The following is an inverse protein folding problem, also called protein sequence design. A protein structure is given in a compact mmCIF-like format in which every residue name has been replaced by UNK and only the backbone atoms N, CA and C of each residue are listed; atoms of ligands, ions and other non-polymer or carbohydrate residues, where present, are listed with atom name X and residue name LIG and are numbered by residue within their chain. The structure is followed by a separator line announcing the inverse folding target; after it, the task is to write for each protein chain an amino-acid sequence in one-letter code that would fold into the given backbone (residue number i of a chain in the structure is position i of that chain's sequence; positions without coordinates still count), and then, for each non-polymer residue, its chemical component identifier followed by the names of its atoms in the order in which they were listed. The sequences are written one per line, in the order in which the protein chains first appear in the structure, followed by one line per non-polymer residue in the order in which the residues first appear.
data_IF_078945151088
#
_entry.id   IF_078945151088
#
_cell.length_a   1.000
_cell.length_b   1.000
_cell.length_c   1.000
_cell.angle_alpha   90.00
_cell.angle_beta   90.00
_cell.angle_gamma   90.00
#
_symmetry.space_group_name_H-M   'P 1'
#
loop_
_entity.id
_entity.type
_entity.pdbx_description
1 polymer ?
#
# COMPACT_ATOMS: atom_id res chain seq x y z
N UNK A 1 -13.16 9.03 -3.22
CA UNK A 1 -14.36 9.86 -2.67
C UNK A 1 -13.65 10.51 -1.21
N UNK A 2 -13.06 10.00 -0.08
CA UNK A 2 -12.44 10.98 0.56
C UNK A 2 -11.76 11.76 0.64
N UNK A 3 -11.12 12.25 -0.12
CA UNK A 3 -9.98 13.14 -0.35
C UNK A 3 -11.28 14.28 -0.97
N UNK A 4 -12.13 13.75 -1.90
CA UNK A 4 -13.06 14.82 -2.32
C UNK A 4 -14.04 15.93 -0.95
N UNK A 5 -14.12 14.76 0.06
CA UNK A 5 -15.13 15.73 0.78
C UNK A 5 -14.32 16.32 1.69
N UNK A 6 -12.80 16.52 1.40
CA UNK A 6 -12.48 17.39 2.47
C UNK A 6 -12.51 18.90 1.37
N UNK A 7 -12.40 18.63 0.34
CA UNK A 7 -12.66 19.83 -0.69
C UNK A 7 -13.74 20.46 -0.52
N UNK A 8 -14.77 19.95 -0.15
CA UNK A 8 -16.28 20.20 -0.26
C UNK A 8 -16.48 20.61 1.27
N UNK A 9 -15.41 20.44 2.08
CA UNK A 9 -16.39 20.99 3.72
C UNK A 9 -17.07 22.00 4.08
N UNK A 10 -16.96 23.21 3.01
CA UNK A 10 -17.74 24.12 2.77
C UNK A 10 -18.95 24.05 2.61
N UNK A 11 -19.51 22.93 2.13
CA UNK A 11 -20.80 22.59 1.89
C UNK A 11 -21.59 21.82 2.37
N UNK A 12 -20.85 21.32 3.34
CA UNK A 12 -21.35 20.28 4.19
C UNK A 12 -21.41 20.81 5.80
N UNK A 13 -22.41 20.73 7.11
CA UNK A 13 -22.35 21.06 7.89
C UNK A 13 -21.98 19.80 9.08
N UNK A 14 -21.79 18.56 8.45
CA UNK A 14 -21.63 17.52 9.54
C UNK A 14 -19.74 17.71 9.13
N UNK A 15 -19.44 17.52 10.43
CA UNK A 15 -18.45 16.86 9.89
C UNK A 15 -18.32 15.31 10.02
N UNK A 16 -17.95 14.32 9.57
CA UNK A 16 -17.40 13.12 9.52
C UNK A 16 -15.66 13.14 10.17
N UNK A 17 -15.91 12.40 10.78
CA UNK A 17 -14.33 11.64 11.43
C UNK A 17 -14.10 10.09 10.47
N UNK A 18 -12.66 9.95 9.37
CA UNK A 18 -12.15 8.83 9.42
C UNK A 18 -11.67 8.21 10.25
N UNK A 19 -11.61 6.74 11.29
CA UNK A 19 -11.24 6.43 12.12
C UNK A 19 -10.50 5.14 11.17
N UNK A 20 -9.68 4.46 11.15
CA UNK A 20 -8.71 2.92 10.73
C UNK A 20 -8.34 2.46 11.87
N UNK A 21 -9.14 1.32 12.80
CA UNK A 21 -8.79 0.98 13.92
C UNK A 21 -7.71 -0.20 14.12
N UNK A 22 -6.68 -0.34 12.42
CA UNK A 22 -5.84 -0.63 12.47
C UNK A 22 -4.61 0.23 11.83
N UNK A 23 -4.70 1.41 12.43
CA UNK A 23 -4.03 2.60 11.87
C UNK A 23 -3.97 3.31 12.64
N UNK A 24 -2.68 3.67 13.53
CA UNK A 24 -2.67 4.24 14.27
C UNK A 24 -2.59 5.91 13.84
N UNK A 25 -2.84 7.22 14.62
CA UNK A 25 -2.50 8.46 13.97
C UNK A 25 -3.50 8.69 13.10
N UNK A 26 -4.30 7.97 12.51
CA UNK A 26 -4.76 8.17 11.34
C UNK A 26 -5.65 9.49 11.45
N UNK A 27 -6.67 9.31 12.71
CA UNK A 27 -8.07 10.60 13.10
C UNK A 27 -7.10 11.96 12.97
N UNK A 28 -5.60 11.79 13.54
CA UNK A 28 -4.73 13.19 13.40
C UNK A 28 -4.46 13.44 12.51
N UNK A 29 -3.41 12.60 11.93
CA UNK A 29 -3.21 12.63 10.42
C UNK A 29 -4.47 13.16 9.95
N UNK A 30 -5.50 13.31 9.59
CA UNK A 30 -6.72 14.03 8.71
C UNK A 30 -7.16 15.28 9.37
N UNK A 31 -6.83 15.63 10.61
CA UNK A 31 -7.20 16.73 11.44
C UNK A 31 -6.14 17.99 10.80
N UNK A 32 -4.48 17.54 10.18
CA UNK A 32 -3.41 17.96 10.22
C UNK A 32 -3.76 18.20 8.45
N UNK A 33 -3.98 17.13 8.16
CA UNK A 33 -4.61 17.58 6.53
C UNK A 33 -5.22 18.55 6.21
N UNK A 34 -6.21 18.73 7.07
CA UNK A 34 -7.04 19.43 6.56
C UNK A 34 -7.15 20.91 6.87
N UNK A 35 -5.95 21.22 7.83
CA UNK A 35 -5.33 22.61 7.63
C UNK A 35 -3.94 22.76 6.85
N UNK A 36 -4.16 21.83 6.08
CA UNK A 36 -2.82 21.74 4.81
C UNK A 36 -1.43 21.69 5.31
N UNK A 37 -1.45 21.07 6.79
CA UNK A 37 -0.06 20.45 6.76
C UNK A 37 0.08 18.65 6.54
N UNK A 38 0.86 18.59 5.47
CA UNK A 38 0.99 17.59 5.09
C UNK A 38 1.71 16.25 5.84
N UNK A 39 1.80 15.00 5.74
CA UNK A 39 2.83 13.91 7.09
C UNK A 39 3.01 12.89 5.59
N UNK A 40 4.41 12.38 5.87
CA UNK A 40 5.10 11.51 5.21
C UNK A 40 6.04 10.41 6.34
N UNK A 41 5.54 10.26 6.95
CA UNK A 41 6.00 9.19 7.79
C UNK A 41 5.68 7.67 7.90
N UNK A 42 4.53 8.02 7.16
CA UNK A 42 4.77 5.82 6.27
C UNK A 42 3.78 6.12 5.05
N UNK A 43 4.08 5.47 4.18
CA UNK A 43 3.40 5.08 2.81
C UNK A 43 1.85 5.64 2.85
N UNK A 44 1.17 5.33 3.79
CA UNK A 44 0.01 5.75 3.51
C UNK A 44 -0.20 7.02 3.74
N UNK A 45 0.03 7.66 4.21
CA UNK A 45 -0.11 9.34 4.53
C UNK A 45 0.60 9.88 3.73
N UNK A 46 1.65 9.14 2.71
CA UNK A 46 2.70 9.97 1.76
C UNK A 46 1.60 10.17 0.79
N UNK A 47 0.91 8.64 0.37
CA UNK A 47 0.13 8.84 -0.95
C UNK A 47 -1.12 9.14 -0.44
N UNK A 48 -1.79 9.90 0.42
CA UNK A 48 -2.55 10.49 0.84
C UNK A 48 -2.15 12.26 0.78
N UNK A 49 -1.20 12.00 1.27
CA UNK A 49 -0.73 14.17 1.25
C UNK A 49 -0.29 13.87 -0.36
N UNK A 50 0.12 13.35 -0.73
CA UNK A 50 0.25 13.37 -1.95
C UNK A 50 -0.64 13.86 -3.16
N UNK A 51 -2.01 12.94 -3.04
CA UNK A 51 -3.02 12.70 -3.98
C UNK A 51 -3.64 14.00 -3.99
N UNK A 52 -3.57 14.68 -2.04
CA UNK A 52 -4.36 15.75 -1.63
C UNK A 52 -3.79 17.00 -3.43
N UNK A 53 -2.12 17.06 -3.17
CA UNK A 53 -1.96 18.07 -3.48
C UNK A 53 -1.78 18.29 -4.94
N UNK A 54 -2.08 17.16 -5.62
CA UNK A 54 -2.52 17.15 -7.04
C UNK A 54 -3.72 17.63 -7.32
N UNK A 55 -4.73 17.10 -6.23
CA UNK A 55 -6.18 17.69 -6.68
C UNK A 55 -6.02 18.77 -6.41
N UNK A 56 -5.40 19.50 -4.98
CA UNK A 56 -5.38 20.85 -5.08
C UNK A 56 -5.35 22.07 -6.02
N UNK A 57 -3.66 21.37 -6.10
CA UNK A 57 -3.32 22.08 -7.71
C UNK A 57 -4.15 22.01 -8.95
N UNK A 58 -4.88 21.18 -8.82
CA UNK A 58 -5.68 20.78 -10.39
C UNK A 58 -7.21 21.47 -10.12
N UNK A 59 -7.55 21.61 -9.06
CA UNK A 59 -8.96 22.39 -8.80
C UNK A 59 -8.46 23.71 -8.70
N UNK A 60 -7.01 24.72 -8.34
CA UNK A 60 -6.32 25.66 -8.19
C UNK A 60 -6.17 26.40 -9.78
N UNK A 61 -5.26 25.39 -10.93
CA UNK A 61 -5.48 25.48 -12.43
C UNK A 61 -6.64 25.66 -12.73
N UNK A 62 -8.01 24.80 -12.44
CA UNK A 62 -9.18 25.38 -13.38
C UNK A 62 -9.35 26.63 -12.99
N UNK A 63 -10.03 26.83 -11.64
CA UNK A 63 -10.01 28.18 -11.33
C UNK A 63 -9.01 29.42 -11.98
N UNK A 64 -8.40 29.58 -11.87
CA UNK A 64 -7.26 30.39 -12.93
C UNK A 64 -7.63 30.76 -14.00
N UNK A 65 -7.95 29.73 -14.86
CA UNK A 65 -7.87 29.69 -16.49
C UNK A 65 -9.08 29.63 -16.21
N UNK A 66 -10.32 30.29 -15.52
CA UNK A 66 -11.80 30.70 -16.04
C UNK A 66 -12.29 29.45 -16.60
N UNK A 67 -11.69 28.46 -17.41
CA UNK A 67 -12.32 27.31 -17.63
C UNK A 67 -13.89 26.90 -17.19
N UNK A 68 -13.55 26.72 -16.08
CA UNK A 68 -14.86 26.48 -15.07
C UNK A 68 -15.13 27.28 -13.63
N UNK A 69 -15.10 28.17 -13.23
CA UNK A 69 -15.13 28.98 -12.12
C UNK A 69 -15.87 28.38 -10.93
N UNK A 70 -16.92 27.60 -11.10
CA UNK A 70 -17.59 26.52 -10.25
C UNK A 70 -17.27 25.40 -10.86
N UNK A 71 -15.93 24.80 -10.70
CA UNK A 71 -15.63 23.58 -10.89
C UNK A 71 -16.05 22.95 -9.60
N UNK A 72 -15.76 23.26 -8.65
CA UNK A 72 -16.09 22.67 -6.87
C UNK A 72 -17.29 22.22 -6.96
N UNK A 73 -18.62 23.40 -7.18
CA UNK A 73 -19.72 23.58 -6.89
C UNK A 73 -20.22 22.04 -7.79
N UNK A 74 -19.80 22.42 -9.09
CA UNK A 74 -20.61 21.35 -10.50
C UNK A 74 -19.76 20.03 -9.90
N UNK A 75 -18.74 19.52 -9.86
CA UNK A 75 -18.18 18.06 -8.67
C UNK A 75 -18.99 17.71 -7.70
N UNK A 76 -19.47 19.03 -6.55
CA UNK A 76 -20.10 18.44 -5.61
C UNK A 76 -21.63 17.97 -6.15
N UNK A 77 -22.27 18.42 -7.14
CA UNK A 77 -23.47 18.59 -7.64
C UNK A 77 -23.59 17.24 -8.22
N UNK A 78 -22.15 16.77 -8.94
CA UNK A 78 -22.35 15.40 -9.67
C UNK A 78 -21.86 14.57 -8.66
N UNK A 79 -21.44 14.46 -7.23
CA UNK A 79 -21.28 13.48 -6.75
C UNK A 79 -22.48 13.53 -5.68
N UNK A 80 -23.10 14.30 -5.49
CA UNK A 80 -24.72 13.79 -5.07
C UNK A 80 -25.77 13.55 -5.61
N UNK A 81 -25.58 14.09 -6.89
CA UNK A 81 -26.76 13.59 -7.81
C UNK A 81 -26.68 12.12 -8.83
N UNK A 82 -25.65 12.12 -9.20
CA UNK A 82 -25.23 11.00 -10.21
C UNK A 82 -23.99 9.93 -9.58
N UNK A 83 -23.47 10.43 -8.66
CA UNK A 83 -22.83 9.00 -7.96
C UNK A 83 -23.57 8.33 -7.31
N UNK A 84 -23.41 6.97 -7.20
CA UNK A 84 -24.59 5.53 -6.12
C UNK A 84 -23.71 5.31 -5.69
N UNK A 85 -23.49 4.67 -4.27
CA UNK A 85 -22.32 3.84 -3.49
C UNK A 85 -23.22 2.69 -3.35
N UNK A 86 -22.40 1.29 -3.84
CA UNK A 86 -23.53 0.16 -3.63
C UNK A 86 -22.45 -0.11 -1.72
N UNK A 87 -23.12 -0.33 -1.18
CA UNK A 87 -23.34 -1.05 0.10
C UNK A 87 -23.22 -2.30 -0.03
N UNK A 88 -21.95 -3.11 0.09
CA UNK A 88 -22.18 -4.42 0.59
C UNK A 88 -21.98 -5.04 1.92
N UNK A 89 -22.56 -5.29 2.48
CA UNK A 89 -22.28 -6.22 4.04
C UNK A 89 -22.14 -7.43 3.69
N UNK A 90 -21.34 -8.11 4.83
CA UNK A 90 -20.94 -9.22 4.46
C UNK A 90 -21.35 -9.67 6.01
N UNK A 91 -22.49 -10.49 6.25
CA UNK A 91 -23.24 -11.57 7.76
C UNK A 91 -21.86 -12.04 7.69
N UNK A 92 -21.32 -12.85 7.19
CA UNK A 92 -20.19 -13.78 7.09
C UNK A 92 -19.46 -14.08 8.60
N UNK A 93 -19.61 -14.89 9.43
CA UNK A 93 -18.52 -14.83 10.45
C UNK A 93 -17.40 -16.01 10.32
N UNK A 94 -17.61 -16.61 8.96
CA UNK A 94 -16.32 -17.49 8.53
C UNK A 94 -14.98 -16.36 7.60
N UNK A 95 -14.40 -16.20 8.19
CA UNK A 95 -13.04 -15.66 7.91
C UNK A 95 -12.52 -16.09 6.42
N UNK A 96 -12.62 -17.27 6.54
CA UNK A 96 -12.36 -17.97 4.92
C UNK A 96 -13.57 -17.54 3.76
N UNK A 97 -14.23 -17.32 4.13
CA UNK A 97 -15.38 -16.60 2.96
C UNK A 97 -15.82 -15.48 2.63
N UNK A 98 -15.05 -14.76 3.74
CA UNK A 98 -14.56 -12.74 3.92
C UNK A 98 -13.40 -12.80 2.74
N UNK A 99 -12.40 -13.90 2.98
CA UNK A 99 -11.22 -13.48 2.26
C UNK A 99 -11.67 -13.64 0.71
N UNK A 100 -12.39 -15.00 0.53
CA UNK A 100 -13.23 -15.35 -0.92
C UNK A 100 -13.98 -14.24 -1.55
N UNK A 101 -15.09 -13.43 -0.61
CA UNK A 101 -15.75 -12.41 -1.07
C UNK A 101 -14.72 -11.09 -1.41
N UNK A 102 -13.83 -10.98 -0.58
CA UNK A 102 -13.03 -9.92 -0.97
C UNK A 102 -12.09 -9.87 -2.21
N UNK A 103 -11.60 -11.33 -2.53
CA UNK A 103 -10.92 -11.67 -4.02
C UNK A 103 -12.14 -11.49 -4.99
N UNK A 104 -13.14 -11.84 -5.14
CA UNK A 104 -14.12 -11.97 -6.07
C UNK A 104 -14.61 -10.45 -6.07
N UNK A 105 -14.52 -9.59 -5.40
CA UNK A 105 -15.28 -8.00 -5.28
C UNK A 105 -14.08 -7.49 -5.89
N UNK A 106 -12.51 -7.70 -5.73
CA UNK A 106 -11.55 -7.17 -5.87
C UNK A 106 -10.83 -7.85 -7.71
N UNK A 107 -11.46 -8.90 -8.16
CA UNK A 107 -11.02 -9.40 -8.81
C UNK A 107 -10.98 -8.78 -10.66
N UNK A 108 -11.99 -7.66 -10.53
CA UNK A 108 -12.43 -6.71 -11.54
C UNK A 108 -11.26 -5.94 -11.65
N UNK A 109 -10.67 -5.81 -10.90
CA UNK A 109 -10.09 -4.48 -10.61
C UNK A 109 -8.38 -4.25 -10.54
N UNK A 110 -7.87 -3.67 -9.86
CA UNK A 110 -5.81 -3.45 -10.27
C UNK A 110 -5.78 -4.69 -9.57
N UNK A 111 -4.70 -5.43 -10.35
CA UNK A 111 -4.75 -6.73 -9.63
C UNK A 111 -3.73 -6.54 -7.86
N UNK A 112 -3.34 -7.64 -7.95
CA UNK A 112 -2.00 -7.21 -6.45
C UNK A 112 -0.97 -7.37 -6.92
N UNK A 113 -0.18 -6.46 -6.50
CA UNK A 113 1.38 -6.04 -7.23
C UNK A 113 2.14 -7.38 -6.56
N UNK A 114 3.16 -7.32 -7.16
CA UNK A 114 4.26 -8.18 -6.90
C UNK A 114 4.71 -8.07 -5.37
N UNK A 115 5.01 -7.41 -4.74
CA UNK A 115 4.78 -6.56 -3.15
C UNK A 115 3.64 -6.87 -2.50
N UNK A 116 3.32 -6.83 -2.63
CA UNK A 116 1.38 -7.06 -2.03
C UNK A 116 1.09 -9.20 -1.86
N UNK A 117 1.76 -9.20 -2.68
CA UNK A 117 1.32 -10.98 -2.35
C UNK A 117 2.63 -11.49 -1.99
N UNK A 118 3.85 -10.95 -2.08
CA UNK A 118 4.84 -11.43 -1.21
C UNK A 118 4.68 -10.96 0.36
N UNK A 119 4.32 -9.63 0.19
CA UNK A 119 4.19 -9.32 1.71
C UNK A 119 2.92 -10.14 2.05
N UNK A 120 2.30 -10.70 1.65
CA UNK A 120 1.20 -11.62 2.46
C UNK A 120 1.64 -13.10 2.44
N UNK A 121 2.70 -13.40 2.09
CA UNK A 121 3.70 -14.98 1.93
C UNK A 121 3.97 -14.70 3.61
N UNK A 122 5.14 -13.49 3.72
CA UNK A 122 6.37 -13.24 4.66
C UNK A 122 5.07 -13.15 6.22
N UNK A 123 3.65 -12.25 6.02
CA UNK A 123 2.84 -12.13 7.01
C UNK A 123 1.89 -13.20 7.14
N UNK A 124 2.04 -14.13 6.28
CA UNK A 124 0.94 -15.67 6.91
C UNK A 124 1.59 -15.96 8.31
N UNK A 125 0.05 -16.65 8.96
CA UNK A 125 0.34 -16.95 10.04
C UNK A 125 0.85 -18.22 10.44
N UNK A 126 0.54 -19.21 9.22
CA UNK A 126 1.80 -20.55 9.14
C UNK A 126 3.08 -20.15 9.15
N UNK A 127 3.70 -19.75 8.94
CA UNK A 127 5.32 -19.31 9.43
C UNK A 127 5.94 -19.55 10.84
N UNK A 128 4.97 -18.68 11.49
CA UNK A 128 4.95 -19.09 13.26
C UNK A 128 4.24 -19.92 13.57
N UNK A 129 3.32 -20.75 13.57
CA UNK A 129 3.19 -22.00 14.08
C UNK A 129 3.76 -22.70 15.63
N UNK A 130 4.84 -22.80 14.77
CA UNK A 130 6.23 -23.20 15.51
C UNK A 130 6.56 -22.56 16.25
N UNK A 131 6.42 -21.45 16.80
CA UNK A 131 7.80 -20.01 17.48
C UNK A 131 6.75 -20.16 19.16
N UNK A 132 7.76 -19.95 20.12
CA UNK A 132 7.12 -19.80 21.12
C UNK A 132 6.79 -18.75 21.37
N UNK A 133 6.48 -17.86 20.30
CA UNK A 133 6.74 -16.01 20.78
C UNK A 133 5.34 -15.93 20.33
N UNK A 134 4.74 -14.56 20.99
CA UNK A 134 3.61 -14.17 20.41
C UNK A 134 3.65 -13.81 18.70
N UNK A 135 2.84 -14.39 17.92
CA UNK A 135 2.44 -14.69 16.44
C UNK A 135 2.52 -13.45 16.23
N UNK A 136 1.43 -12.34 16.75
CA UNK A 136 1.36 -10.99 16.44
C UNK A 136 2.58 -10.25 16.43
N UNK A 137 3.47 -10.70 17.66
CA UNK A 137 4.68 -9.78 17.64
C UNK A 137 5.68 -9.91 16.75
N UNK A 138 5.57 -10.81 16.12
CA UNK A 138 6.33 -11.24 14.85
C UNK A 138 6.17 -10.59 13.45
N UNK A 139 4.64 -11.18 13.44
CA UNK A 139 3.97 -10.17 11.80
C UNK A 139 4.18 -8.75 12.30
N UNK A 140 3.77 -8.33 13.65
CA UNK A 140 4.15 -6.35 13.79
C UNK A 140 5.79 -6.08 13.21
N UNK A 141 6.42 -6.78 13.46
CA UNK A 141 7.95 -6.49 13.39
C UNK A 141 8.30 -6.76 12.08
N UNK A 142 8.00 -8.07 11.41
CA UNK A 142 8.08 -7.68 9.67
C UNK A 142 7.44 -6.73 9.08
N UNK A 143 6.42 -6.60 9.78
CA UNK A 143 5.16 -5.30 9.45
C UNK A 143 5.99 -4.23 9.29
N UNK A 144 6.43 -3.46 10.64
CA UNK A 144 7.21 -2.24 10.81
C UNK A 144 8.52 -2.30 9.62
N UNK A 145 9.16 -3.27 9.65
CA UNK A 145 10.46 -3.10 8.90
C UNK A 145 9.92 -3.24 7.30
N UNK A 146 9.06 -3.51 6.94
CA UNK A 146 8.20 -3.11 5.42
C UNK A 146 8.06 -1.95 5.12
N UNK A 147 7.65 -1.59 6.17
CA UNK A 147 7.09 -0.23 6.11
C UNK A 147 8.07 0.51 5.93
N UNK A 148 9.37 0.31 7.05
CA UNK A 148 10.57 1.39 6.74
C UNK A 148 10.94 1.41 5.47
N UNK A 149 11.77 -0.08 5.15
CA UNK A 149 11.86 -0.02 3.63
C UNK A 149 10.94 0.98 2.78
N UNK A 150 9.41 0.88 2.51
CA UNK A 150 8.85 1.15 1.66
C UNK A 150 8.79 3.04 1.97
N UNK A 151 8.73 3.59 3.07
CA UNK A 151 9.36 4.56 3.54
C UNK A 151 10.63 5.06 3.14
N UNK A 152 11.59 4.69 3.22
CA UNK A 152 13.21 4.78 2.69
C UNK A 152 12.95 5.24 1.36
N UNK A 153 12.73 4.19 0.20
CA UNK A 153 12.05 4.31 -1.28
C UNK A 153 11.56 5.18 -1.80
N UNK A 154 10.47 5.45 -1.08
CA UNK A 154 9.29 6.73 -1.62
C UNK A 154 10.48 8.08 -1.23
N UNK A 155 11.55 8.28 -0.76
CA UNK A 155 12.22 9.24 -0.79
C UNK A 155 13.19 9.30 -2.12
N UNK A 156 12.66 10.49 -3.27
CA UNK A 156 12.97 10.22 -4.08
C UNK A 156 14.36 10.68 -4.75
N UNK A 157 15.46 11.59 -3.84
CA UNK A 157 16.71 11.86 -4.00
C UNK A 157 17.05 10.09 -4.02
N UNK A 158 16.67 9.60 -3.13
CA UNK A 158 17.41 8.03 -2.91
C UNK A 158 16.89 7.20 -3.67
N UNK A 159 16.11 6.74 -4.30
CA UNK A 159 14.93 6.38 -5.45
C UNK A 159 16.12 6.59 -6.85
N UNK A 160 16.18 8.08 -6.71
CA UNK A 160 16.92 8.50 -8.03
C UNK A 160 18.55 8.03 -8.46
N UNK A 161 18.92 7.75 -6.69
CA UNK A 161 20.34 7.47 -6.64
C UNK A 161 20.85 6.17 -6.94
N UNK A 162 19.25 5.22 -6.58
CA UNK A 162 19.75 3.89 -6.96
C UNK A 162 19.04 3.44 -7.95
N UNK A 163 18.64 3.83 -8.65
CA UNK A 163 17.50 3.30 -9.84
C UNK A 163 17.93 4.69 -11.20
N UNK A 164 18.20 3.79 -12.24
CA UNK A 164 18.09 4.98 -13.47
C UNK A 164 16.53 5.32 -13.63
N UNK A 165 15.90 6.35 -13.66
CA UNK A 165 14.92 6.85 -13.79
C UNK A 165 13.89 6.10 -14.63
N UNK A 166 14.04 5.42 -15.40
CA UNK A 166 12.92 4.60 -16.51
C UNK A 166 11.95 3.46 -15.70
N UNK A 167 12.46 3.07 -14.58
CA UNK A 167 11.63 2.01 -13.59
C UNK A 167 10.42 2.06 -13.20
N UNK A 168 9.53 1.44 -14.46
CA UNK A 168 8.39 1.88 -14.17
C UNK A 168 7.76 0.35 -13.17
N UNK A 169 8.03 0.34 -11.87
CA UNK A 169 7.74 -0.31 -11.32
C UNK A 169 6.14 -0.49 -10.61
N UNK A 170 5.41 -0.92 -10.58
CA UNK A 170 3.80 -1.08 -9.13
C UNK A 170 4.58 -0.61 -8.36
N UNK A 171 5.59 -0.62 -7.06
CA UNK A 171 5.88 -0.35 -6.17
C UNK A 171 7.35 -0.13 -6.18
N UNK A 172 7.89 0.83 -5.33
CA UNK A 172 9.40 1.02 -5.57
C UNK A 172 9.87 -0.33 -4.57
N UNK A 173 9.58 -1.18 -3.98
CA UNK A 173 10.36 -2.13 -3.13
C UNK A 173 10.16 -3.84 -3.77
N UNK A 174 9.36 -3.59 -4.83
CA UNK A 174 9.53 -4.06 -6.09
C UNK A 174 10.96 -4.67 -6.77
N UNK A 175 11.83 -3.51 -6.48
CA UNK A 175 13.13 -3.20 -7.01
C UNK A 175 14.02 -4.16 -6.13
N UNK A 176 14.07 -4.27 -5.02
CA UNK A 176 15.10 -4.96 -3.91
C UNK A 176 14.22 -6.29 -4.52
N UNK A 177 13.19 -6.95 -4.72
CA UNK A 177 12.85 -8.23 -4.91
C UNK A 177 13.62 -8.62 -6.99
N UNK A 178 13.62 -7.42 -7.32
CA UNK A 178 14.08 -8.17 -8.36
C UNK A 178 15.59 -8.09 -8.43
N UNK A 179 16.07 -7.33 -7.92
CA UNK A 179 17.49 -7.40 -7.60
C UNK A 179 18.15 -8.58 -7.15
N UNK A 180 17.01 -9.35 -6.19
CA UNK A 180 17.54 -10.76 -5.44
C UNK A 180 17.49 -11.51 -6.32
N UNK A 181 16.19 -11.70 -6.90
CA UNK A 181 15.83 -12.53 -8.26
C UNK A 181 16.80 -12.59 -9.37
N UNK A 182 17.27 -11.78 -9.59
CA UNK A 182 18.45 -11.75 -10.70
C UNK A 182 19.95 -12.01 -10.23
N UNK A 183 20.26 -12.01 -9.17
CA UNK A 183 21.42 -12.18 -8.33
C UNK A 183 21.10 -13.81 -8.41
N UNK A 184 20.22 -14.20 -8.16
CA UNK A 184 19.70 -15.72 -8.59
C UNK A 184 19.86 -16.18 -10.07
N UNK A 185 20.26 -15.22 -10.89
CA UNK A 185 19.90 -16.01 -12.38
C UNK A 185 18.87 -15.86 -12.77
N UNK A 186 17.64 -16.02 -12.46
CA UNK A 186 16.22 -15.92 -12.60
C UNK A 186 15.90 -14.86 -13.64
N UNK A 187 15.75 -15.05 -15.18
CA UNK A 187 15.34 -13.97 -15.40
C UNK A 187 14.02 -13.39 -15.46
N UNK A 188 13.75 -12.50 -15.71
CA UNK A 188 12.23 -11.69 -15.04
C UNK A 188 11.68 -11.29 -16.79
N UNK A 189 10.55 -11.54 -16.95
CA UNK A 189 10.19 -11.65 -18.40
C UNK A 189 8.60 -11.07 -18.32
N UNK A 190 8.23 -11.82 -17.15
CA UNK A 190 6.75 -11.29 -16.80
C UNK A 190 6.25 -10.95 -15.60
N UNK A 191 4.97 -9.82 -15.37
CA UNK A 191 4.86 -9.32 -14.42
C UNK A 191 5.16 -9.86 -13.18
N UNK A 192 4.45 -11.26 -12.57
CA UNK A 192 4.30 -12.31 -11.37
C UNK A 192 5.19 -13.03 -11.02
N UNK A 193 6.48 -12.77 -12.63
CA UNK A 193 7.70 -14.04 -12.08
C UNK A 193 8.40 -13.69 -10.63
N UNK A 194 8.69 -12.60 -10.40
CA UNK A 194 9.24 -12.53 -8.34
C UNK A 194 8.41 -13.03 -7.70
N UNK A 195 7.14 -12.90 -7.82
CA UNK A 195 6.26 -13.93 -6.87
C UNK A 195 6.11 -15.30 -7.21
N UNK A 196 6.52 -15.72 -8.47
CA UNK A 196 6.76 -17.10 -8.69
C UNK A 196 7.38 -18.00 -8.74
N UNK A 197 9.02 -17.03 -7.67
CA UNK A 197 10.22 -17.01 -7.32
C UNK A 197 9.92 -17.45 -5.75
N UNK A 198 9.11 -16.73 -5.12
CA UNK A 198 9.18 -16.35 -3.70
C UNK A 198 7.43 -17.42 -3.05
N UNK A 199 6.81 -17.96 -3.95
CA UNK A 199 5.74 -18.96 -3.55
C UNK A 199 6.04 -20.57 -3.73
N UNK A 200 6.68 -20.66 -4.33
CA UNK A 200 7.86 -22.49 -4.19
C UNK A 200 8.40 -22.47 -2.74
N UNK A 201 9.36 -21.65 -2.65
CA UNK A 201 9.67 -21.18 -1.61
C UNK A 201 9.13 -21.19 -0.15
N UNK A 202 8.04 -20.77 -0.52
CA UNK A 202 6.69 -20.86 0.78
C UNK A 202 6.03 -21.74 1.36
N UNK A 203 5.59 -22.66 -0.15
CA UNK A 203 5.22 -23.81 -0.23
C UNK A 203 6.09 -25.14 0.45
N UNK A 204 7.47 -24.78 0.19
CA UNK A 204 8.43 -25.86 0.87
C UNK A 204 8.99 -25.75 2.11
N UNK A 205 8.37 -24.47 2.65
CA UNK A 205 8.51 -24.58 4.16
C UNK A 205 7.14 -25.01 5.00
N UNK A 206 6.23 -25.35 4.35
CA UNK A 206 4.93 -26.04 4.60
C UNK A 206 5.35 -27.50 4.76
N UNK A 207 5.97 -27.73 3.87
CA UNK A 207 5.96 -29.60 3.59
C UNK A 207 7.24 -29.89 4.49
N UNK A 208 8.46 -29.43 4.00
CA UNK A 208 9.88 -29.32 5.12
C UNK A 208 9.93 -28.59 6.12
N UNK A 209 10.27 -28.76 7.78
CA UNK A 209 10.55 -28.07 8.96
C UNK A 209 12.22 -27.98 8.90
N UNK A 210 13.28 -28.07 7.98
CA UNK A 210 14.03 -28.16 7.61
C UNK A 210 14.60 -26.99 7.15
N UNK A 211 13.17 -26.08 6.58
CA UNK A 211 13.53 -24.52 6.02
C UNK A 211 12.33 -23.53 6.64
N UNK A 212 13.04 -22.82 6.96
CA UNK A 212 12.19 -21.59 7.54
C UNK A 212 12.07 -20.63 6.21
N UNK A 213 11.28 -20.33 5.67
CA UNK A 213 10.80 -19.12 5.15
C UNK A 213 11.32 -17.92 5.12
N UNK A 214 11.06 -17.28 6.88
CA UNK A 214 10.68 -16.03 7.43
C UNK A 214 12.68 -16.10 7.28
N UNK A 215 13.21 -16.87 7.81
CA UNK A 215 14.91 -16.38 8.29
C UNK A 215 15.36 -16.81 7.41
N UNK A 216 15.35 -17.64 5.56
CA UNK A 216 15.80 -17.49 4.96
C UNK A 216 16.01 -16.32 3.86
N UNK A 217 14.92 -15.72 3.80
CA UNK A 217 14.57 -14.79 3.00
C UNK A 217 14.37 -13.66 3.46
N UNK A 218 14.11 -13.42 4.13
CA UNK A 218 13.61 -11.92 5.45
C UNK A 218 15.10 -11.14 5.01
N UNK A 219 16.05 -11.97 5.82
CA UNK A 219 17.68 -11.95 5.96
C UNK A 219 18.16 -11.09 5.10
N UNK A 220 17.79 -11.78 3.67
CA UNK A 220 18.27 -11.65 2.22
C UNK A 220 17.86 -10.17 1.62
N UNK A 221 16.18 -9.91 1.67
CA UNK A 221 15.71 -8.71 1.58
C UNK A 221 16.29 -7.27 2.86
N UNK A 222 16.70 -7.61 4.04
CA UNK A 222 17.48 -6.55 5.07
C UNK A 222 18.18 -6.30 4.42
N UNK A 223 19.43 -7.41 4.25
CA UNK A 223 20.61 -6.74 3.46
C UNK A 223 20.89 -6.42 2.39
N UNK A 224 19.65 -6.26 0.94
CA UNK A 224 20.02 -6.02 0.32
C UNK A 224 19.72 -4.09 0.14
N UNK A 225 18.76 -4.14 1.33
CA UNK A 225 18.50 -2.76 1.40
C UNK A 225 19.40 -1.83 2.25
N UNK A 226 19.84 -2.90 3.49
CA UNK A 226 21.05 -1.98 3.77
C UNK A 226 22.64 -2.00 2.67
N UNK A 227 22.47 -2.51 1.62
CA UNK A 227 23.43 -2.33 0.97
C UNK A 227 23.35 -1.07 -0.22
N UNK A 228 21.86 -1.33 -0.48
CA UNK A 228 21.93 0.31 -1.28
C UNK A 228 21.72 1.29 -0.17
N UNK A 229 21.94 1.56 0.74
CA UNK A 229 21.74 2.79 2.07
C UNK A 229 23.34 3.26 1.84
N UNK A 230 24.13 1.94 1.83
CA UNK A 230 25.62 2.49 2.11
C UNK A 230 26.07 2.84 0.70
#
# INVERSE_FOLDING_TARGET
IYIFFFFFKRFIDEKFQLDFEVRQNCVDFFKKLDTGIFDYSNPDFSHISNAYKVIDSWLNIKKETKIDSNIEMNIFQTLLEKVEVIWYDVEESNREELVKVFTRLNSGKIGLTNAELIKALFLSKANFENQSKDIYTHQLDISNKWNQIENALQNDDFWNFITKSENKLATRIDYIFQLIVRNKNIAIKEEFDVFRYYYPLYVKSRESKEYDFIESNWNEIDLYFTILQD
#
